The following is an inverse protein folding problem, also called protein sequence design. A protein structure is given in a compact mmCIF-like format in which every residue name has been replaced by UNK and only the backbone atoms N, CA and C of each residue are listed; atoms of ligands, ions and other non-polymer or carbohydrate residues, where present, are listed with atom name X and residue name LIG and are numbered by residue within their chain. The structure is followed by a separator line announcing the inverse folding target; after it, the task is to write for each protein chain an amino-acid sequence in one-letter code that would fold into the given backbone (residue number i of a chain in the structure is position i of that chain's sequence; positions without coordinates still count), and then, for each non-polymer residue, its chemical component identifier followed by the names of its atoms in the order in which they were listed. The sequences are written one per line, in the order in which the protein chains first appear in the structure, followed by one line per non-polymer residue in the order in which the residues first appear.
data_IF_460365936215
#
_entry.id   IF_460365936215
#
_cell.length_a   1.000
_cell.length_b   1.000
_cell.length_c   1.000
_cell.angle_alpha   90.00
_cell.angle_beta   90.00
_cell.angle_gamma   90.00
#
_symmetry.space_group_name_H-M   'P 1'
#
loop_
_entity.id
_entity.type
_entity.pdbx_description
1 polymer ?
#
# COMPACT_ATOMS: atom_id res chain seq x y z
N UNK A 1 0.87 -24.47 29.93
CA UNK A 1 0.02 -23.39 29.13
C UNK A 1 1.11 -23.04 28.47
N UNK A 2 1.68 -21.78 29.03
CA UNK A 2 2.88 -20.79 28.09
C UNK A 2 3.48 -21.59 26.97
N UNK A 3 4.07 -22.78 26.68
CA UNK A 3 4.64 -23.65 25.60
C UNK A 3 3.52 -23.36 24.07
N UNK A 4 2.29 -23.84 24.96
CA UNK A 4 1.22 -23.84 23.95
C UNK A 4 0.89 -22.37 22.90
N UNK A 5 0.87 -21.55 24.37
CA UNK A 5 0.86 -19.98 23.66
C UNK A 5 1.89 -19.57 22.41
N UNK A 6 3.08 -19.97 23.11
CA UNK A 6 4.30 -19.83 22.42
C UNK A 6 4.05 -20.05 20.88
N UNK A 7 3.89 -21.51 20.52
CA UNK A 7 3.78 -22.30 19.59
C UNK A 7 2.67 -21.47 18.48
N UNK A 8 1.65 -21.77 19.25
CA UNK A 8 0.38 -20.85 18.34
C UNK A 8 0.47 -19.33 17.76
N UNK A 9 1.34 -18.86 18.29
CA UNK A 9 2.02 -17.30 17.81
C UNK A 9 3.08 -17.89 16.46
N UNK A 10 3.84 -18.41 17.15
CA UNK A 10 4.77 -18.94 15.75
C UNK A 10 4.35 -19.55 14.88
N UNK A 11 3.35 -20.40 15.06
CA UNK A 11 2.52 -21.07 13.65
C UNK A 11 1.63 -20.08 13.05
N UNK A 12 1.26 -19.06 13.59
CA UNK A 12 0.44 -17.67 13.17
C UNK A 12 1.44 -16.74 12.53
N UNK A 13 2.75 -16.74 12.77
CA UNK A 13 3.62 -15.60 12.33
C UNK A 13 4.19 -16.09 10.86
N UNK A 14 4.22 -17.92 11.00
CA UNK A 14 4.87 -18.80 9.95
C UNK A 14 4.13 -18.49 8.75
N UNK A 15 2.58 -19.12 8.97
CA UNK A 15 1.43 -18.82 8.33
C UNK A 15 1.56 -17.90 7.73
N UNK A 16 1.64 -16.06 7.64
CA UNK A 16 1.56 -15.11 8.00
C UNK A 16 2.51 -14.76 6.57
N UNK A 17 3.78 -15.29 7.07
CA UNK A 17 5.03 -15.10 6.29
C UNK A 17 5.09 -15.58 4.87
N UNK A 18 4.60 -17.42 5.08
CA UNK A 18 4.31 -18.28 3.93
C UNK A 18 3.12 -17.17 2.80
N UNK A 19 2.11 -16.56 3.43
CA UNK A 19 0.61 -16.11 2.22
C UNK A 19 1.60 -14.51 2.14
N UNK A 20 2.68 -13.96 2.70
CA UNK A 20 3.53 -13.27 1.73
C UNK A 20 3.96 -13.33 0.77
N UNK A 21 4.72 -14.92 0.86
CA UNK A 21 5.49 -14.99 0.16
C UNK A 21 4.97 -15.35 -1.52
N UNK A 22 3.75 -15.73 -1.24
CA UNK A 22 3.11 -16.23 -2.22
C UNK A 22 2.74 -15.34 -2.97
N UNK A 23 1.48 -14.22 -2.21
CA UNK A 23 1.68 -12.80 -2.19
C UNK A 23 2.34 -12.01 -3.37
N UNK A 24 3.67 -12.16 -2.74
CA UNK A 24 4.56 -10.85 -3.73
C UNK A 24 5.15 -12.09 -4.73
N UNK A 25 4.95 -13.28 -4.95
CA UNK A 25 5.48 -14.14 -6.17
C UNK A 25 4.56 -13.96 -7.23
N UNK A 26 3.03 -13.96 -6.73
CA UNK A 26 2.44 -13.12 -7.73
C UNK A 26 2.72 -11.71 -8.62
N UNK A 27 3.11 -11.34 -7.01
CA UNK A 27 2.78 -9.24 -8.04
C UNK A 27 3.72 -9.50 -8.97
N UNK A 28 5.01 -10.40 -8.37
CA UNK A 28 6.50 -10.27 -9.30
C UNK A 28 5.79 -10.90 -10.57
N UNK A 29 5.19 -12.11 -10.98
CA UNK A 29 4.69 -12.83 -12.03
C UNK A 29 4.04 -11.89 -12.79
N UNK A 30 2.94 -10.20 -12.12
CA UNK A 30 2.84 -9.40 -13.21
C UNK A 30 3.32 -8.46 -13.15
N UNK A 31 4.81 -8.24 -13.17
CA UNK A 31 5.54 -7.07 -13.20
C UNK A 31 5.87 -5.86 -12.18
N UNK A 32 4.76 -6.54 -10.88
CA UNK A 32 5.09 -5.40 -10.15
C UNK A 32 6.30 -6.38 -8.90
N UNK A 33 6.68 -4.68 -8.26
CA UNK A 33 8.18 -5.51 -7.29
C UNK A 33 7.59 -5.15 -5.73
N UNK A 34 7.22 -5.85 -5.40
CA UNK A 34 6.50 -5.31 -3.99
C UNK A 34 7.50 -5.14 -2.57
N UNK A 35 8.83 -5.40 -2.95
CA UNK A 35 9.27 -4.45 -2.12
C UNK A 35 10.25 -2.87 -2.29
N UNK A 36 9.49 -2.51 -3.72
CA UNK A 36 9.73 -1.60 -3.87
C UNK A 36 9.43 -0.02 -3.32
N UNK A 37 8.97 -0.68 -2.03
CA UNK A 37 8.06 0.61 -0.89
C UNK A 37 6.85 1.13 -1.61
N UNK A 38 6.38 1.66 -0.95
CA UNK A 38 5.09 2.09 -1.49
C UNK A 38 5.08 3.27 -2.27
N UNK A 39 6.22 4.26 -2.89
CA UNK A 39 6.37 5.23 -3.50
C UNK A 39 6.16 6.28 -2.42
N UNK A 40 6.45 7.27 -3.25
CA UNK A 40 5.99 8.71 -2.58
C UNK A 40 4.49 8.78 -2.45
N UNK A 41 4.04 8.57 -0.94
CA UNK A 41 2.58 8.77 -1.08
C UNK A 41 2.02 10.13 -1.39
N UNK A 42 1.04 10.71 -2.11
CA UNK A 42 -0.22 11.50 -2.62
C UNK A 42 -0.48 12.19 -1.36
N UNK A 43 0.03 13.26 -0.83
CA UNK A 43 -0.12 13.84 0.05
C UNK A 43 -1.41 15.28 -0.76
N UNK A 44 -2.47 14.21 -0.48
CA UNK A 44 -3.72 15.06 -0.43
C UNK A 44 -4.49 16.09 0.34
N UNK A 45 -3.41 16.22 1.82
CA UNK A 45 -3.56 17.20 2.96
C UNK A 45 -5.41 16.49 3.77
N UNK A 46 -5.90 15.40 3.21
CA UNK A 46 -7.17 14.63 3.21
C UNK A 46 -6.83 13.13 4.12
N UNK A 47 -6.15 13.07 5.29
CA UNK A 47 -5.42 11.80 5.47
C UNK A 47 -7.02 10.85 5.76
N UNK A 48 -6.74 9.76 5.17
CA UNK A 48 -7.74 8.50 5.09
C UNK A 48 -9.05 8.67 3.83
N UNK A 49 -8.75 9.32 2.64
CA UNK A 49 -9.41 9.43 1.59
C UNK A 49 -9.72 8.00 1.34
N UNK A 50 -8.66 6.81 1.57
CA UNK A 50 -8.89 5.37 0.82
C UNK A 50 -10.16 5.03 1.09
N UNK A 51 -11.11 5.73 2.01
CA UNK A 51 -12.39 4.46 2.26
C UNK A 51 -13.40 5.96 2.24
N UNK A 52 -14.73 5.77 1.02
CA UNK A 52 -15.42 6.66 0.92
C UNK A 52 -15.31 8.51 1.02
N UNK A 53 -15.07 8.64 -0.38
CA UNK A 53 -15.59 10.17 -0.72
C UNK A 53 -16.86 10.83 -0.70
N UNK A 54 -17.50 9.37 -0.48
CA UNK A 54 -19.07 9.84 -0.45
C UNK A 54 -19.52 9.79 0.80
N UNK A 55 -19.17 9.33 1.66
CA UNK A 55 -19.68 9.45 3.25
C UNK A 55 -19.28 10.87 3.79
N UNK A 56 -19.74 11.96 3.80
CA UNK A 56 -19.97 13.15 4.17
C UNK A 56 -18.98 14.38 4.54
N UNK A 57 -19.56 15.51 4.52
CA UNK A 57 -19.10 16.78 5.13
C UNK A 57 -17.96 17.35 4.19
N UNK A 58 -18.50 17.70 3.07
CA UNK A 58 -17.60 19.31 2.68
C UNK A 58 -17.17 19.02 1.30
N UNK A 59 -17.62 20.07 0.58
CA UNK A 59 -17.97 20.27 -0.76
C UNK A 59 -16.13 20.64 -1.12
N UNK A 60 -15.46 19.89 -1.44
CA UNK A 60 -14.30 20.33 -1.76
C UNK A 60 -13.74 19.25 -3.09
N UNK A 61 -13.68 19.86 -4.15
CA UNK A 61 -13.27 19.18 -5.19
C UNK A 61 -11.76 19.27 -5.60
N UNK A 62 -11.30 18.43 -5.15
CA UNK A 62 -9.86 17.91 -5.30
C UNK A 62 -8.94 17.08 -5.90
N UNK A 63 -10.03 16.66 -6.87
CA UNK A 63 -10.06 15.76 -8.19
C UNK A 63 -8.92 16.05 -9.16
N UNK A 64 -9.08 17.32 -9.66
CA UNK A 64 -7.60 18.27 -10.60
C UNK A 64 -6.47 18.17 -9.24
N UNK A 65 -6.53 18.26 -8.23
CA UNK A 65 -5.21 18.71 -7.37
C UNK A 65 -4.61 17.00 -6.97
N UNK A 66 -5.62 16.26 -6.87
CA UNK A 66 -4.83 14.52 -6.72
C UNK A 66 -4.17 14.16 -7.89
N UNK A 67 -5.13 14.50 -8.92
CA UNK A 67 -4.54 13.92 -10.73
C UNK A 67 -3.29 14.37 -10.74
N UNK A 68 -3.09 15.80 -10.17
CA UNK A 68 -1.72 16.51 -10.59
C UNK A 68 -0.47 15.81 -9.67
N UNK A 69 -0.82 15.58 -8.78
CA UNK A 69 -0.03 14.94 -7.60
C UNK A 69 0.37 13.70 -7.95
N UNK A 70 -0.35 12.71 -8.61
CA UNK A 70 -0.57 11.90 -9.07
C UNK A 70 0.60 11.40 -10.31
N UNK A 71 0.20 12.48 -11.06
CA UNK A 71 1.32 12.67 -12.15
C UNK A 71 2.70 12.53 -11.83
N UNK A 72 2.91 13.86 -10.97
CA UNK A 72 4.44 13.90 -10.35
C UNK A 72 5.09 13.13 -9.53
N UNK A 73 4.28 12.43 -9.08
CA UNK A 73 4.94 11.31 -8.26
C UNK A 73 5.47 10.12 -9.26
N UNK A 74 4.42 10.06 -10.80
CA UNK A 74 4.65 8.96 -11.52
C UNK A 74 5.82 9.46 -12.43
N UNK A 75 6.19 10.79 -12.31
CA UNK A 75 6.96 11.45 -13.21
C UNK A 75 8.66 11.32 -12.36
N UNK A 76 8.64 11.72 -10.89
CA UNK A 76 9.35 11.01 -10.23
C UNK A 76 9.72 9.77 -9.85
N UNK A 77 9.32 8.64 -9.81
CA UNK A 77 9.24 7.40 -9.84
C UNK A 77 9.48 6.81 -10.97
N UNK A 78 9.43 7.33 -12.00
CA UNK A 78 9.86 6.73 -13.41
C UNK A 78 11.49 7.75 -13.55
N UNK A 79 11.67 8.54 -13.24
CA UNK A 79 13.28 9.43 -13.25
C UNK A 79 13.99 8.57 -12.06
N UNK A 80 13.50 7.95 -11.21
CA UNK A 80 14.53 7.22 -10.27
C UNK A 80 14.79 5.87 -10.79
N UNK A 81 13.77 5.43 -11.65
CA UNK A 81 14.55 4.20 -11.95
C UNK A 81 14.94 4.03 -13.19
N UNK A 82 15.78 4.87 -13.75
CA UNK A 82 16.52 5.54 -15.07
C UNK A 82 18.16 5.52 -14.25
#
# INVERSE_FOLDING_TARGET
MWRKLKKMIDDRSTAKKERLRHKNAALRAQGKEPLKGWGKMVDSGFGGLNKNDTASTGKIDNIAFRKHQAEEIGQENNRSNQ
#
